data_IF_269552752855
#
_entry.id   IF_269552752855
#
_cell.length_a   1.000
_cell.length_b   1.000
_cell.length_c   1.000
_cell.angle_alpha   90.00
_cell.angle_beta   90.00
_cell.angle_gamma   90.00
#
_symmetry.space_group_name_H-M   'P 1'
#
loop_
_entity.id
_entity.type
_entity.pdbx_description
1 polymer ?
#
# COMPACT_ATOMS: atom_id res chain seq x y z
N UNK A 1 34.58 -3.30 8.04
CA UNK A 1 33.47 -2.93 8.11
C UNK A 1 33.11 -2.62 8.04
N UNK A 2 32.53 -2.40 7.57
CA UNK A 2 31.46 -2.24 7.79
C UNK A 2 30.44 -2.16 7.54
N UNK A 3 30.03 -1.87 7.52
CA UNK A 3 29.23 -1.52 7.17
C UNK A 3 28.52 -1.03 7.33
N UNK A 4 28.05 -1.53 7.17
CA UNK A 4 26.44 -1.31 6.80
C UNK A 4 26.29 -0.24 7.00
N UNK A 5 26.38 -0.57 6.97
CA UNK A 5 25.81 0.38 7.18
C UNK A 5 24.31 0.60 6.84
N UNK A 6 24.19 -0.12 7.42
CA UNK A 6 23.26 0.31 7.18
C UNK A 6 21.45 0.57 6.93
N UNK A 7 21.43 1.43 6.47
CA UNK A 7 20.05 1.22 6.17
C UNK A 7 19.47 -0.20 5.21
N UNK A 8 19.06 -0.78 5.69
CA UNK A 8 17.90 -1.70 5.32
C UNK A 8 16.75 -1.15 4.75
N UNK A 9 16.64 -0.66 3.63
CA UNK A 9 15.22 -0.13 2.92
C UNK A 9 14.12 -1.87 3.24
N UNK A 10 14.72 -3.00 3.62
CA UNK A 10 13.31 -3.65 4.26
C UNK A 10 13.01 -3.57 5.42
N UNK A 11 14.03 -2.78 6.36
CA UNK A 11 13.85 -2.92 7.69
C UNK A 11 12.87 -2.03 8.36
N UNK A 12 13.37 -0.50 7.11
CA UNK A 12 12.20 0.72 7.23
C UNK A 12 10.88 0.16 6.82
N UNK A 13 10.86 -0.30 5.48
CA UNK A 13 9.84 -0.83 5.05
C UNK A 13 8.52 -1.49 5.72
N UNK A 14 9.40 -2.47 6.26
CA UNK A 14 7.92 -3.78 7.28
C UNK A 14 7.98 -2.98 8.20
N UNK A 15 8.87 -1.86 8.77
CA UNK A 15 8.77 -0.72 10.42
C UNK A 15 6.97 0.26 10.06
N UNK A 16 7.47 0.69 8.88
CA UNK A 16 6.25 1.49 8.42
C UNK A 16 4.87 0.70 8.33
N UNK A 17 5.01 -0.64 7.42
CA UNK A 17 4.13 -0.98 7.00
C UNK A 17 3.06 -1.72 8.18
N UNK A 18 4.01 -1.62 9.96
CA UNK A 18 3.13 -1.91 10.99
C UNK A 18 1.78 -1.19 11.31
N UNK A 19 2.40 -0.27 10.47
CA UNK A 19 0.77 1.37 10.17
C UNK A 19 -0.37 0.80 9.45
N UNK A 20 0.11 -0.24 8.67
CA UNK A 20 -1.01 -0.82 8.02
C UNK A 20 -1.56 -2.24 8.69
N UNK A 21 -0.84 -2.80 8.85
CA UNK A 21 -1.53 -4.72 9.60
C UNK A 21 -2.79 -3.82 10.95
N UNK A 22 -3.22 -3.25 11.13
CA UNK A 22 -4.54 -2.92 11.49
C UNK A 22 -5.67 -3.12 10.73
N UNK A 23 -5.50 -2.80 9.16
CA UNK A 23 -6.30 -3.02 8.52
C UNK A 23 -6.17 -3.86 7.88
N UNK A 24 -5.22 -3.99 7.33
CA UNK A 24 -4.35 -4.68 5.84
C UNK A 24 -3.49 -6.33 6.32
N UNK A 25 -3.52 -7.02 5.29
CA UNK A 25 -2.67 -8.07 5.70
C UNK A 25 -2.07 -8.27 4.11
N UNK A 26 -1.20 -9.18 3.94
CA UNK A 26 -0.53 -8.91 2.85
C UNK A 26 -1.47 -10.18 1.38
N UNK A 27 -1.71 -11.03 2.75
CA UNK A 27 -2.69 -12.30 1.94
C UNK A 27 -4.12 -12.70 2.19
N UNK A 28 -5.03 -11.67 3.31
CA UNK A 28 -6.38 -11.93 3.43
C UNK A 28 -7.03 -10.19 3.39
N UNK A 29 -7.64 -10.65 3.26
CA UNK A 29 -8.47 -9.17 3.54
C UNK A 29 -9.34 -9.10 4.30
N UNK A 30 -9.51 -7.64 4.79
CA UNK A 30 -9.37 -7.52 6.79
C UNK A 30 -10.51 -6.18 6.54
N UNK A 31 -10.33 -5.43 7.30
CA UNK A 31 -11.65 -3.55 7.33
C UNK A 31 -10.42 -3.44 6.27
N UNK A 32 -9.39 -3.10 5.01
CA UNK A 32 -8.77 -3.20 3.67
C UNK A 32 -9.16 -4.19 3.19
N UNK A 33 -8.73 -4.23 1.89
CA UNK A 33 -8.12 -5.34 0.86
C UNK A 33 -6.65 -5.44 0.91
N UNK A 34 -6.48 -7.40 0.66
CA UNK A 34 -5.08 -7.76 1.12
C UNK A 34 -4.09 -7.03 0.39
N UNK A 35 -3.11 -6.67 0.42
CA UNK A 35 -2.07 -6.04 -0.56
C UNK A 35 -0.75 -6.70 -0.96
N UNK A 36 -1.25 -8.04 -1.44
CA UNK A 36 -0.01 -8.61 -1.79
C UNK A 36 0.24 -8.94 -3.13
N UNK A 37 -1.03 -8.60 -3.82
CA UNK A 37 -0.95 -8.97 -5.28
C UNK A 37 -1.73 -7.86 -5.86
N UNK A 38 -1.58 -6.06 -5.78
CA UNK A 38 -1.96 -4.99 -5.78
C UNK A 38 -1.36 -4.56 -7.02
N UNK A 39 0.31 -4.55 -7.30
CA UNK A 39 0.59 -3.76 -8.21
C UNK A 39 0.38 -4.13 -9.33
N UNK A 40 0.36 -3.12 -10.50
CA UNK A 40 -0.07 -3.04 -11.93
C UNK A 40 -1.64 -3.67 -11.94
N UNK A 41 -2.33 -3.83 -10.95
CA UNK A 41 -3.59 -4.00 -10.85
C UNK A 41 -4.39 -2.39 -10.73
N UNK A 42 -5.75 -2.42 -11.62
CA UNK A 42 -6.80 -1.12 -11.33
C UNK A 42 -6.80 -1.44 -9.37
N UNK A 43 -6.92 -0.02 -8.80
CA UNK A 43 -7.68 0.18 -7.93
C UNK A 43 -9.18 -0.10 -7.75
N UNK A 44 -8.89 -1.02 -7.02
CA UNK A 44 -10.61 -1.62 -6.33
C UNK A 44 -11.06 -2.87 -6.93
N UNK A 45 -10.04 -3.40 -7.37
CA UNK A 45 -9.95 -4.91 -7.97
C UNK A 45 -9.70 -6.55 -7.06
N UNK A 46 -9.31 -6.19 -5.98
CA UNK A 46 -9.08 -6.81 -5.39
C UNK A 46 -10.17 -7.70 -4.62
N UNK A 47 -10.41 -8.85 -5.04
CA UNK A 47 -11.45 -10.36 -4.99
C UNK A 47 -11.82 -10.07 -3.69
N UNK A 48 -13.43 -10.49 -3.51
CA UNK A 48 -13.76 -10.24 -2.15
C UNK A 48 -13.67 -9.33 -1.26
N UNK A 49 -12.97 -8.14 -1.65
CA UNK A 49 -13.10 -7.37 -0.68
C UNK A 49 -14.12 -6.08 -1.29
N UNK A 50 -15.10 -5.40 -0.38
CA UNK A 50 -16.03 -4.53 -0.89
C UNK A 50 -15.52 -3.09 -0.64
N UNK A 51 -15.20 -2.67 -1.95
CA UNK A 51 -14.46 -1.19 -1.97
C UNK A 51 -15.80 0.19 -1.69
N UNK A 52 -15.20 1.02 -1.56
CA UNK A 52 -16.14 1.90 -1.40
C UNK A 52 -16.52 2.68 -3.09
N UNK A 53 -17.47 3.25 -3.44
CA UNK A 53 -18.07 3.62 -5.23
C UNK A 53 -16.56 4.14 -6.04
N UNK A 54 -16.16 5.07 -4.78
CA UNK A 54 -14.91 5.55 -5.57
C UNK A 54 -14.38 5.26 -6.11
N UNK A 55 -13.50 3.81 -5.40
CA UNK A 55 -12.38 3.16 -5.20
C UNK A 55 -13.03 2.09 -6.80
N UNK A 56 -14.17 1.96 -6.84
CA UNK A 56 -14.47 0.77 -7.76
C UNK A 56 -14.60 1.31 -9.09
N UNK A 57 -14.98 2.50 -9.26
CA UNK A 57 -15.30 3.50 -10.21
C UNK A 57 -13.57 4.06 -10.71
N UNK A 58 -12.31 3.74 -10.22
CA UNK A 58 -11.53 4.30 -10.35
C UNK A 58 -10.78 3.43 -11.60
N UNK A 59 -9.90 4.59 -12.66
CA UNK A 59 -9.33 4.22 -13.56
C UNK A 59 -7.75 3.77 -13.05
N UNK A 60 -7.64 4.32 -11.73
CA UNK A 60 -5.92 4.46 -11.59
C UNK A 60 -5.61 3.18 -11.61
N UNK A 61 -4.39 2.72 -12.13
CA UNK A 61 -3.53 1.36 -12.02
C UNK A 61 -2.35 1.95 -10.58
N UNK A 62 -2.56 0.88 -9.62
CA UNK A 62 -1.18 0.93 -8.51
C UNK A 62 -0.18 0.73 -9.27
N UNK A 63 1.19 1.52 -9.41
CA UNK A 63 2.61 1.71 -9.09
C UNK A 63 3.04 2.20 -8.37
N UNK A 64 4.30 2.21 -8.39
CA UNK A 64 5.06 3.09 -7.57
C UNK A 64 4.58 4.29 -6.77
N UNK A 65 4.33 5.03 -8.29
CA UNK A 65 3.59 6.62 -8.40
C UNK A 65 2.60 6.93 -7.77
N UNK A 66 1.76 6.08 -8.08
CA UNK A 66 0.01 5.91 -7.63
C UNK A 66 0.04 6.25 -6.28
N UNK A 67 0.82 5.07 -5.67
CA UNK A 67 0.69 4.22 -4.12
C UNK A 67 1.62 5.40 -3.57
N UNK A 68 2.62 6.02 -3.87
CA UNK A 68 3.14 7.15 -2.83
C UNK A 68 2.26 8.80 -3.12
N UNK A 69 1.61 8.67 -4.35
CA UNK A 69 0.32 9.85 -4.30
C UNK A 69 -0.88 8.71 -3.25
N UNK A 70 -1.46 7.81 -3.05
CA UNK A 70 -2.44 7.36 -2.55
C UNK A 70 -2.00 7.70 -0.90
N UNK A 71 -1.18 6.95 -0.29
CA UNK A 71 -0.21 6.36 0.56
C UNK A 71 0.11 7.98 1.54
N UNK A 72 0.37 9.17 0.74
CA UNK A 72 0.65 10.53 1.22
C UNK A 72 -0.20 10.83 2.01
N UNK A 73 -1.35 11.05 0.87
CA UNK A 73 -2.66 11.61 1.45
C UNK A 73 -3.88 10.54 0.88
N UNK A 74 -4.48 9.27 1.35
CA UNK A 74 -5.69 8.79 1.17
C UNK A 74 -6.79 9.41 0.68
N UNK A 75 -7.48 10.11 1.29
CA UNK A 75 -8.67 10.87 0.88
C UNK A 75 -8.54 12.01 -0.19
N UNK A 76 -7.24 12.77 -0.29
CA UNK A 76 -7.00 13.67 -0.75
C UNK A 76 -6.89 12.91 -2.47
N UNK A 77 -6.26 11.83 -2.57
CA UNK A 77 -6.17 11.25 -3.56
C UNK A 77 -6.96 10.42 -4.61
N UNK A 78 -8.04 9.91 -3.35
CA UNK A 78 -8.98 9.41 -3.84
C UNK A 78 -10.56 9.42 -3.28
N UNK A 79 -10.96 10.41 -4.04
CA UNK A 79 -12.09 11.25 -2.72
C UNK A 79 -12.97 10.01 -2.89
N UNK A 80 -14.18 10.32 -1.53
CA UNK A 80 -14.46 8.93 -1.12
C UNK A 80 -14.14 7.30 -0.84
N UNK A 81 -12.63 7.29 -0.68
CA UNK A 81 -12.06 6.03 -0.41
C UNK A 81 -12.70 6.02 1.09
N UNK A 82 -12.81 4.42 1.42
CA UNK A 82 -13.57 4.51 3.02
C UNK A 82 -11.82 4.17 3.68
N UNK A 83 -10.92 4.29 3.29
CA UNK A 83 -9.51 4.37 4.07
C UNK A 83 -9.55 5.28 4.73
N UNK A 84 -9.77 5.29 6.52
CA UNK A 84 -9.34 6.09 7.24
C UNK A 84 -7.98 6.53 7.92
N UNK A 85 -7.21 6.72 6.86
CA UNK A 85 -5.54 6.60 7.53
C UNK A 85 -4.93 7.85 6.77
N UNK A 86 -4.64 8.80 7.86
CA UNK A 86 -4.16 10.53 7.55
C UNK A 86 -2.94 10.19 6.64
N UNK A 87 -2.09 9.03 6.15
CA UNK A 87 -0.97 9.00 5.24
C UNK A 87 0.32 9.25 6.23
N UNK A 88 1.30 8.86 4.74
CA UNK A 88 2.82 8.88 5.59
C UNK A 88 3.14 9.51 5.42
N UNK A 89 3.50 11.06 5.88
CA UNK A 89 4.15 12.25 5.22
C UNK A 89 5.44 12.16 4.92
N UNK A 90 6.26 11.42 5.30
CA UNK A 90 7.46 11.34 4.92
C UNK A 90 7.94 10.58 3.68
N UNK A 91 8.50 11.31 2.66
CA UNK A 91 8.73 10.55 1.64
C UNK A 91 9.88 9.77 1.71
N UNK A 92 10.60 9.06 2.62
CA UNK A 92 11.40 8.08 2.89
C UNK A 92 11.22 7.22 3.66
N UNK A 93 10.03 7.47 4.08
CA UNK A 93 9.45 6.15 4.53
C UNK A 93 8.01 5.63 3.49
N UNK A 94 7.27 6.48 2.83
CA UNK A 94 6.69 6.32 1.33
C UNK A 94 7.22 5.36 0.99
N UNK A 95 8.67 5.87 0.55
CA UNK A 95 9.17 5.03 -0.27
C UNK A 95 9.97 3.49 0.02
N UNK A 96 10.41 3.57 1.36
CA UNK A 96 10.07 1.99 1.89
C UNK A 96 9.56 1.11 2.36
N UNK A 97 8.01 1.71 2.23
CA UNK A 97 6.73 1.17 2.73
C UNK A 97 6.58 0.22 1.23
N UNK A 98 6.79 1.24 0.01
CA UNK A 98 6.56 0.71 -1.51
C UNK A 98 7.64 -0.46 -2.21
N UNK A 99 8.73 -0.06 -1.15
CA UNK A 99 9.62 -1.16 -1.36
C UNK A 99 9.23 -2.40 -1.13
N UNK A 100 8.65 -2.56 -0.10
CA UNK A 100 8.59 -3.62 0.75
C UNK A 100 7.25 -3.95 0.14
N UNK A 101 6.40 -3.95 0.08
CA UNK A 101 5.06 -4.40 -0.97
C UNK A 101 5.31 -4.85 -2.16
N UNK A 102 6.52 -4.06 -2.85
CA UNK A 102 7.09 -4.54 -4.06
C UNK A 102 7.11 -5.80 -3.77
N UNK A 103 8.42 -6.01 -2.80
CA UNK A 103 9.32 -7.22 -2.82
C UNK A 103 8.36 -8.01 -2.02
N UNK A 104 7.11 -7.90 -1.56
CA UNK A 104 6.04 -9.35 -0.90
C UNK A 104 4.96 -9.44 -1.57
N UNK A 105 4.79 -9.09 -3.47
CA UNK A 105 4.18 -9.37 -4.12
C UNK A 105 3.58 -10.65 -4.45
N UNK A 106 2.63 -11.20 -4.49
CA UNK A 106 3.02 -12.71 -4.79
C UNK A 106 1.51 -12.97 -5.93
N UNK A 107 1.68 -14.06 -6.68
CA UNK A 107 0.63 -14.69 -8.14
C UNK A 107 -0.43 -15.01 -7.11
N UNK A 108 -1.55 -14.68 -7.27
CA UNK A 108 -2.67 -15.25 -6.95
C UNK A 108 -3.81 -16.27 -7.95
N UNK A 109 -3.25 -17.12 -7.93
CA UNK A 109 -3.41 -18.26 -9.02
C UNK A 109 -4.88 -18.99 -8.21
#
# INVERSE_FOLDING_TARGET
>A
MYLFVGVTWAADGERVFKKCVACHSLTKNKMGPALGNIFGKKVGSVKGYRYSKAMRNSDIIWNDSTLDKFIFKPRKFIKGTKMRFFGVRKKDQREAVIKYLKDNQHDNK
#
